data_IF_963197606084
#
_entry.id   IF_963197606084
#
_cell.length_a   1.000
_cell.length_b   1.000
_cell.length_c   1.000
_cell.angle_alpha   90.00
_cell.angle_beta   90.00
_cell.angle_gamma   90.00
#
_symmetry.space_group_name_H-M   'P 1'
#
loop_
_entity.id
_entity.type
_entity.pdbx_description
1 polymer ?
#
# COMPACT_ATOMS: atom_id res chain seq x y z
N UNK A 1 -0.94 -15.26 19.87
CA UNK A 1 -0.95 -13.96 20.18
C UNK A 1 -2.08 -13.03 19.12
N UNK A 2 -2.41 -11.99 19.68
CA UNK A 2 -2.99 -11.94 19.07
C UNK A 2 -2.42 -9.89 18.42
N UNK A 3 -2.80 -10.06 17.15
CA UNK A 3 -2.31 -8.40 17.04
C UNK A 3 -3.25 -7.73 15.80
N UNK A 4 -3.07 -6.77 16.12
CA UNK A 4 -4.42 -5.53 15.67
C UNK A 4 -3.51 -4.80 14.59
N UNK A 5 -4.31 -4.25 13.61
CA UNK A 5 -3.81 -3.11 13.06
C UNK A 5 -4.82 -1.96 13.44
N UNK A 6 -4.45 -0.72 13.46
CA UNK A 6 -5.01 0.57 14.01
C UNK A 6 -6.05 0.82 12.53
N UNK A 7 -7.24 1.49 13.14
CA UNK A 7 -8.29 1.64 11.81
C UNK A 7 -7.25 2.89 11.70
N UNK A 8 -8.02 3.66 10.24
CA UNK A 8 -7.22 4.59 9.02
C UNK A 8 -5.80 4.28 9.14
N UNK A 9 -5.43 3.14 8.82
CA UNK A 9 -4.01 3.07 8.41
C UNK A 9 -3.45 2.21 7.22
N UNK A 10 -2.63 2.36 6.50
CA UNK A 10 -1.90 1.60 5.25
C UNK A 10 -0.70 1.49 5.90
N UNK A 11 -0.50 -0.12 5.17
CA UNK A 11 0.35 -1.26 5.67
C UNK A 11 1.24 -1.65 4.39
N UNK A 12 2.52 -0.98 4.09
CA UNK A 12 2.83 -1.67 2.84
C UNK A 12 3.13 -3.49 3.26
N UNK A 13 2.70 -3.89 2.73
CA UNK A 13 3.42 -5.72 2.51
C UNK A 13 4.18 -6.34 2.10
N UNK A 14 5.39 -6.70 2.14
CA UNK A 14 6.08 -7.25 0.86
C UNK A 14 5.45 -8.47 0.74
N UNK A 15 6.48 -8.97 -0.18
CA UNK A 15 6.25 -10.12 -1.81
C UNK A 15 6.76 -10.94 -1.28
N UNK A 16 7.64 -10.99 -0.59
CA UNK A 16 8.55 -12.28 -0.16
C UNK A 16 8.35 -12.33 1.10
N UNK A 17 8.75 -13.79 1.89
CA UNK A 17 8.14 -14.67 3.05
C UNK A 17 9.96 -15.32 3.64
N UNK A 18 10.47 -15.70 2.62
CA UNK A 18 11.60 -16.69 2.90
C UNK A 18 12.84 -15.66 3.45
N UNK A 19 13.02 -14.56 3.20
CA UNK A 19 14.05 -13.82 3.39
C UNK A 19 13.76 -12.32 3.52
N UNK A 20 14.72 -11.63 4.42
CA UNK A 20 14.42 -9.88 4.56
C UNK A 20 15.17 -9.56 3.54
N UNK A 21 15.65 -9.95 3.08
CA UNK A 21 16.63 -8.75 2.22
C UNK A 21 15.86 -9.38 0.51
N UNK A 22 15.26 -7.89 0.04
CA UNK A 22 14.77 -7.78 -1.22
C UNK A 22 14.63 -6.58 -1.58
N UNK A 23 13.78 -6.26 -3.01
CA UNK A 23 13.29 -4.98 -3.60
C UNK A 23 12.18 -4.95 -2.62
N UNK A 24 11.65 -4.34 -1.80
CA UNK A 24 10.49 -4.08 -0.57
C UNK A 24 9.48 -2.70 -1.73
N UNK A 25 10.02 -1.81 -2.66
CA UNK A 25 8.77 -1.70 -4.02
C UNK A 25 8.46 -2.42 -4.67
N UNK A 26 8.89 -3.54 -5.13
CA UNK A 26 7.89 -4.47 -5.88
C UNK A 26 7.31 -5.51 -5.84
N UNK A 27 6.33 -5.94 -5.69
CA UNK A 27 5.30 -6.52 -5.85
C UNK A 27 4.54 -6.21 -4.43
N UNK A 28 4.44 -4.92 -3.75
CA UNK A 28 4.04 -4.88 -2.59
C UNK A 28 2.64 -4.81 -2.36
N UNK A 29 1.71 -4.66 -1.84
CA UNK A 29 0.36 -4.63 -1.82
C UNK A 29 0.44 -3.47 -0.31
N UNK A 30 -0.63 -2.63 -0.57
CA UNK A 30 -0.99 -1.58 0.42
C UNK A 30 -2.18 -2.05 0.86
N UNK A 31 -2.31 -2.51 2.12
CA UNK A 31 -2.76 -2.96 3.18
C UNK A 31 -3.99 -2.00 3.59
N UNK A 32 -5.21 -1.95 3.56
CA UNK A 32 -6.57 -0.26 3.66
C UNK A 32 -6.40 -1.25 4.97
N UNK A 33 -6.57 -0.32 6.03
CA UNK A 33 -7.21 -1.02 7.60
C UNK A 33 -8.46 -0.11 8.01
N UNK A 34 -9.58 -0.29 7.78
CA UNK A 34 -10.64 0.20 8.01
C UNK A 34 -10.49 2.12 7.81
N UNK A 35 -10.50 2.13 7.00
CA UNK A 35 -10.48 3.49 6.07
C UNK A 35 -11.84 3.91 6.01
N UNK A 36 -12.20 5.18 6.79
CA UNK A 36 -13.58 6.25 7.23
C UNK A 36 -13.57 6.55 5.96
N UNK A 37 -15.07 6.70 5.24
CA UNK A 37 -15.32 7.40 4.04
C UNK A 37 -15.12 8.95 4.18
N UNK A 38 -14.18 9.66 3.24
CA UNK A 38 -13.98 11.04 3.21
C UNK A 38 -12.19 10.90 3.80
N UNK A 39 -11.74 10.22 4.34
CA UNK A 39 -10.40 9.94 5.12
C UNK A 39 -9.36 9.56 3.83
N UNK A 40 -8.05 9.68 4.42
CA UNK A 40 -6.76 9.19 3.91
C UNK A 40 -5.98 8.65 4.72
N UNK A 41 -4.98 7.65 4.50
CA UNK A 41 -3.99 7.37 5.19
C UNK A 41 -2.48 7.54 4.60
N UNK A 42 -1.46 8.16 5.10
CA UNK A 42 -0.35 7.67 4.29
C UNK A 42 0.50 5.98 4.97
N UNK A 43 1.49 6.38 3.43
CA UNK A 43 1.97 4.99 3.55
C UNK A 43 3.88 5.20 3.05
N UNK A 44 4.67 4.46 4.08
CA UNK A 44 6.41 4.93 3.70
C UNK A 44 6.69 3.35 3.50
N UNK A 45 7.62 3.57 2.41
CA UNK A 45 8.17 2.36 1.78
C UNK A 45 10.04 2.34 2.35
N UNK A 46 10.33 2.12 3.20
CA UNK A 46 11.77 2.35 3.02
C UNK A 46 13.29 1.18 2.66
N UNK A 47 14.01 1.77 1.93
CA UNK A 47 14.53 0.59 1.32
C UNK A 47 16.25 -0.21 1.99
N UNK A 48 16.27 -1.18 1.57
CA UNK A 48 16.94 -1.82 2.16
C UNK A 48 18.69 -0.66 2.92
N UNK A 49 18.33 0.30 2.59
CA UNK A 49 19.64 1.38 2.55
C UNK A 49 19.09 2.43 3.91
N UNK A 50 18.24 2.23 4.40
CA UNK A 50 17.13 3.00 5.57
C UNK A 50 16.70 4.18 4.82
N UNK A 51 17.10 4.27 3.77
CA UNK A 51 16.25 5.74 2.71
C UNK A 51 14.99 5.27 1.94
N UNK A 52 13.95 6.20 1.90
CA UNK A 52 12.66 6.17 1.45
C UNK A 52 12.54 5.82 0.13
N UNK A 53 12.35 4.87 -0.31
CA UNK A 53 12.46 4.31 -1.60
C UNK A 53 10.88 4.52 -2.16
N UNK A 54 9.59 4.53 -1.56
CA UNK A 54 8.38 5.30 -1.99
C UNK A 54 7.51 5.89 -0.77
N UNK A 55 6.98 7.12 -0.64
CA UNK A 55 5.82 7.50 0.06
C UNK A 55 4.68 7.73 -1.14
N UNK A 56 3.36 8.00 0.39
CA UNK A 56 2.30 7.99 -0.48
C UNK A 56 0.97 8.20 0.26
N UNK A 57 -0.18 8.35 -0.14
CA UNK A 57 -1.11 8.45 0.96
C UNK A 57 -2.57 7.78 0.12
N UNK A 58 -2.95 6.58 0.32
CA UNK A 58 -4.47 5.93 0.54
C UNK A 58 -5.93 6.92 0.70
N UNK A 59 -6.69 7.62 -0.38
CA UNK A 59 -7.71 7.95 -0.04
C UNK A 59 -9.01 7.28 -0.13
N UNK A 60 -10.10 6.88 0.31
CA UNK A 60 -11.42 6.29 0.45
C UNK A 60 -12.23 7.51 0.19
N UNK A 61 -13.34 7.27 -1.27
CA UNK A 61 -14.19 7.81 -1.31
C UNK A 61 -15.82 7.43 -2.12
N UNK A 62 -17.03 6.75 -0.70
CA UNK A 62 -17.88 5.77 -1.07
C UNK A 62 -16.69 4.47 -1.26
N UNK A 63 -17.32 3.27 -2.07
CA UNK A 63 -16.47 2.63 -2.21
C UNK A 63 -14.73 2.59 -2.83
N UNK A 64 -14.75 3.57 -3.29
CA UNK A 64 -13.28 3.72 -4.27
C UNK A 64 -12.83 4.17 -3.48
N UNK A 65 -11.53 3.26 -3.89
CA UNK A 65 -10.01 3.46 -3.21
C UNK A 65 -8.95 4.23 -3.89
N UNK A 66 -8.34 5.54 -3.79
CA UNK A 66 -7.15 5.61 -4.73
C UNK A 66 -5.89 5.73 -3.70
N UNK A 67 -5.05 4.77 -4.65
CA UNK A 67 -3.26 5.19 -3.76
C UNK A 67 -2.82 6.09 -4.86
N UNK A 68 -2.17 7.21 -4.06
CA UNK A 68 -0.97 8.16 -5.03
C UNK A 68 0.17 7.98 -4.07
N UNK A 69 1.18 7.46 -4.89
CA UNK A 69 2.86 7.80 -4.89
C UNK A 69 2.87 8.94 -4.95
N UNK A 70 3.97 10.01 -4.12
CA UNK A 70 3.85 11.37 -3.99
C UNK A 70 5.66 11.12 -3.96
N UNK A 71 6.39 10.10 -3.59
CA UNK A 71 7.70 10.20 -3.48
C UNK A 71 8.30 8.92 -4.21
N UNK A 72 9.29 9.11 -4.53
CA UNK A 72 10.06 7.69 -5.46
C UNK A 72 8.96 6.78 -6.55
N UNK A 73 8.67 5.34 -6.48
CA UNK A 73 8.00 4.57 -6.48
C UNK A 73 7.51 2.83 -5.98
N UNK A 74 6.40 2.71 -6.79
CA UNK A 74 6.52 0.98 -7.01
C UNK A 74 6.22 0.67 -7.73
N UNK A 75 6.56 -1.06 -7.59
CA UNK A 75 6.48 -1.90 -9.35
C UNK A 75 5.75 -3.06 -8.79
N UNK A 76 4.63 -3.43 -10.02
CA UNK A 76 4.05 -4.48 -9.61
C UNK A 76 3.13 -4.63 -8.43
N UNK A 77 2.55 -3.57 -8.26
CA UNK A 77 2.10 -3.17 -6.84
C UNK A 77 0.41 -3.12 -6.71
N UNK A 78 -0.27 -3.51 -5.87
CA UNK A 78 -1.60 -3.48 -5.57
C UNK A 78 -2.08 -3.07 -4.13
N UNK A 79 -3.55 -2.58 -4.37
CA UNK A 79 -4.11 -2.34 -2.90
C UNK A 79 -5.49 -4.04 -2.23
N UNK A 80 -5.01 -4.01 -1.15
CA UNK A 80 -5.83 -4.60 -0.46
C UNK A 80 -6.87 -4.23 0.28
N UNK A 81 -8.04 -4.29 0.15
CA UNK A 81 -8.83 -3.69 1.46
C UNK A 81 -10.22 -4.99 1.74
N UNK A 82 -10.29 -5.34 2.88
CA UNK A 82 -11.02 -6.51 3.50
C UNK A 82 -11.22 -7.74 3.23
N UNK A 83 -9.66 -8.25 2.16
CA UNK A 83 -8.93 -9.25 2.02
C UNK A 83 -9.65 -8.88 0.31
N UNK A 84 -10.09 -7.97 -0.33
CA UNK A 84 -10.36 -7.99 -1.35
C UNK A 84 -8.72 -7.56 -2.25
N UNK A 85 -8.55 -7.96 -3.04
CA UNK A 85 -7.50 -7.53 -3.92
C UNK A 85 -7.69 -6.62 -5.35
N UNK A 86 -6.94 -5.46 -5.59
CA UNK A 86 -6.99 -4.65 -6.66
C UNK A 86 -6.26 -5.53 -8.08
N UNK A 87 -6.63 -5.26 -9.47
CA UNK A 87 -5.37 -5.72 -9.91
C UNK A 87 -4.31 -5.30 -10.18
N UNK A 88 -3.18 -5.51 -10.48
CA UNK A 88 -2.16 -5.75 -10.18
C UNK A 88 -1.15 -4.21 -10.69
N UNK A 89 -1.07 -2.97 -10.56
CA UNK A 89 -0.49 -1.55 -11.22
C UNK A 89 0.93 -1.92 -11.83
N UNK A 90 1.34 -2.60 -12.49
CA UNK A 90 2.72 -3.01 -13.29
C UNK A 90 3.87 -1.54 -12.76
N UNK A 91 3.11 -0.37 -13.19
CA UNK A 91 3.95 0.62 -13.30
C UNK A 91 3.22 1.95 -13.13
N UNK A 92 3.37 3.20 -12.44
CA UNK A 92 2.86 4.08 -12.47
C UNK A 92 2.55 4.41 -11.14
N UNK A 93 2.31 5.83 -10.48
CA UNK A 93 1.95 6.95 -9.59
C UNK A 93 1.15 6.26 -8.63
N UNK A 94 -0.31 6.28 -9.37
CA UNK A 94 -1.82 6.22 -8.92
C UNK A 94 -2.39 5.17 -9.04
N UNK A 95 -3.46 4.62 -8.60
CA UNK A 95 -4.15 3.50 -8.30
C UNK A 95 -5.36 3.47 -7.98
N UNK A 96 -6.46 3.38 -8.96
CA UNK A 96 -8.06 3.84 -8.78
C UNK A 96 -8.79 2.69 -8.49
N UNK A 97 -9.33 1.97 -7.44
CA UNK A 97 -10.20 0.51 -7.79
C UNK A 97 -11.52 1.07 -6.45
N UNK A 98 -12.43 0.00 -6.90
CA UNK A 98 -13.61 -0.29 -6.14
C UNK A 98 -13.77 -1.76 -5.55
N UNK A 99 -13.82 -1.48 -4.47
CA UNK A 99 -13.65 -3.29 -3.60
C UNK A 99 -15.35 -3.70 -3.74
#
# INVERSE_FOLDING_TARGET
MPLYAAPNSVIAWGAETEKPDYDYTRGTVLRVFELEDGKSAAFTVVGSDGNVAARGMVSRQGGRYTAQVSEGALRDWALEVDGQRSPVQTEGASLSWTA
#
